data_IF_683028304260
#
_entry.id   IF_683028304260
#
_cell.length_a   1.000
_cell.length_b   1.000
_cell.length_c   1.000
_cell.angle_alpha   90.00
_cell.angle_beta   90.00
_cell.angle_gamma   90.00
#
_symmetry.space_group_name_H-M   'P 1'
#
loop_
_entity.id
_entity.type
_entity.pdbx_description
1 polymer ?
#
# COMPACT_ATOMS: atom_id res chain seq x y z
N UNK A 1 -40.82 -38.04 -72.07
CA UNK A 1 -39.75 -37.13 -72.17
C UNK A 1 -40.50 -35.94 -70.95
N UNK A 2 -39.69 -35.71 -69.98
CA UNK A 2 -39.67 -34.66 -68.95
C UNK A 2 -39.11 -33.19 -69.09
N UNK A 3 -39.59 -32.93 -69.26
CA UNK A 3 -39.44 -31.28 -69.13
C UNK A 3 -38.66 -30.43 -68.12
N UNK A 4 -37.66 -30.63 -68.04
CA UNK A 4 -37.68 -29.65 -66.24
C UNK A 4 -37.80 -27.96 -66.12
N UNK A 5 -38.27 -28.26 -64.68
CA UNK A 5 -38.82 -26.26 -64.54
C UNK A 5 -37.94 -25.43 -63.91
N UNK A 6 -37.54 -24.70 -64.12
CA UNK A 6 -36.26 -23.86 -63.85
C UNK A 6 -36.75 -22.97 -62.57
N UNK A 7 -36.45 -23.04 -61.63
CA UNK A 7 -36.86 -22.22 -60.27
C UNK A 7 -36.61 -21.07 -60.30
N UNK A 8 -36.89 -20.06 -60.24
CA UNK A 8 -36.33 -18.33 -60.13
C UNK A 8 -35.93 -18.13 -59.13
N UNK A 9 -35.07 -17.65 -58.90
CA UNK A 9 -34.77 -17.51 -56.93
C UNK A 9 -35.01 -15.63 -56.96
N UNK A 10 -36.04 -15.93 -56.40
CA UNK A 10 -36.68 -14.73 -55.35
C UNK A 10 -35.22 -13.91 -54.55
N UNK A 11 -35.44 -12.27 -54.60
CA UNK A 11 -34.19 -11.45 -53.88
C UNK A 11 -35.17 -10.90 -53.17
N UNK A 12 -34.61 -10.79 -51.31
CA UNK A 12 -35.33 -10.16 -50.31
C UNK A 12 -35.00 -8.70 -50.69
N UNK A 13 -35.91 -8.14 -49.80
CA UNK A 13 -35.87 -6.70 -49.88
C UNK A 13 -34.98 -5.70 -48.27
N UNK A 14 -34.29 -5.16 -48.99
CA UNK A 14 -33.31 -4.65 -48.20
C UNK A 14 -34.00 -3.37 -47.38
N UNK A 15 -34.46 -3.11 -45.93
CA UNK A 15 -35.37 -1.95 -45.41
C UNK A 15 -34.56 -1.42 -44.79
N UNK A 16 -33.89 0.11 -45.63
CA UNK A 16 -33.52 1.34 -45.48
C UNK A 16 -33.98 1.79 -43.79
N UNK A 17 -33.64 2.08 -42.94
CA UNK A 17 -34.04 2.69 -41.73
C UNK A 17 -33.65 3.83 -41.80
N UNK A 18 -34.63 4.78 -41.77
CA UNK A 18 -34.74 6.30 -41.53
C UNK A 18 -34.02 6.50 -40.59
N UNK A 19 -32.84 6.93 -40.52
CA UNK A 19 -32.13 7.69 -39.42
C UNK A 19 -33.37 8.85 -39.01
N UNK A 20 -33.45 9.39 -37.74
CA UNK A 20 -34.55 10.29 -37.54
C UNK A 20 -33.35 11.28 -37.05
N UNK A 21 -33.11 12.77 -37.58
CA UNK A 21 -32.82 13.91 -37.56
C UNK A 21 -33.09 14.50 -36.42
N UNK A 22 -32.17 14.38 -35.56
CA UNK A 22 -32.42 14.86 -33.97
C UNK A 22 -32.43 16.36 -34.48
N UNK A 23 -32.91 17.26 -33.45
CA UNK A 23 -32.81 18.50 -33.62
C UNK A 23 -31.53 19.05 -33.34
N UNK A 24 -30.97 20.62 -33.83
CA UNK A 24 -29.32 20.56 -33.56
C UNK A 24 -29.13 21.00 -31.95
N UNK A 25 -30.19 21.42 -31.42
CA UNK A 25 -29.59 21.66 -29.47
C UNK A 25 -29.67 20.36 -28.87
N UNK A 26 -29.53 19.42 -29.19
CA UNK A 26 -29.16 18.27 -28.72
C UNK A 26 -27.46 18.40 -28.67
N UNK A 27 -26.64 18.64 -29.25
CA UNK A 27 -25.55 18.49 -29.83
C UNK A 27 -25.17 19.84 -28.57
N UNK A 28 -25.74 21.09 -28.10
CA UNK A 28 -25.93 21.96 -27.10
C UNK A 28 -25.55 21.60 -26.00
N UNK A 29 -27.07 20.61 -25.68
CA UNK A 29 -27.35 20.00 -24.56
C UNK A 29 -25.93 18.83 -23.87
N UNK A 30 -25.27 18.21 -25.28
CA UNK A 30 -24.49 17.13 -24.98
C UNK A 30 -23.18 17.53 -24.89
N UNK A 31 -22.77 18.64 -25.27
CA UNK A 31 -21.57 19.63 -24.87
C UNK A 31 -21.73 20.34 -23.39
N UNK A 32 -22.62 20.96 -23.15
CA UNK A 32 -23.25 21.42 -21.81
C UNK A 32 -23.06 20.33 -20.51
N UNK A 33 -23.65 19.35 -20.80
CA UNK A 33 -23.63 18.05 -19.74
C UNK A 33 -22.03 17.87 -19.74
N UNK A 34 -21.36 17.18 -21.21
CA UNK A 34 -19.60 16.83 -21.06
C UNK A 34 -19.27 17.78 -19.82
N UNK A 35 -19.41 18.79 -20.23
CA UNK A 35 -18.67 20.29 -19.76
C UNK A 35 -18.77 20.28 -18.65
N UNK A 36 -19.85 19.68 -18.03
CA UNK A 36 -20.57 20.13 -16.20
C UNK A 36 -19.89 19.13 -15.70
N UNK A 37 -19.66 18.15 -16.62
CA UNK A 37 -18.95 16.52 -15.43
C UNK A 37 -17.73 16.78 -15.38
N UNK A 38 -17.19 17.08 -16.54
CA UNK A 38 -15.89 17.23 -16.47
C UNK A 38 -15.41 18.34 -15.06
N UNK A 39 -16.00 19.08 -15.20
CA UNK A 39 -15.76 20.12 -14.13
C UNK A 39 -16.25 19.90 -12.95
N UNK A 40 -16.97 19.22 -12.51
CA UNK A 40 -17.71 18.31 -11.19
C UNK A 40 -16.90 17.56 -10.81
N UNK A 41 -15.73 16.65 -12.30
CA UNK A 41 -14.67 15.69 -11.65
C UNK A 41 -13.16 16.03 -11.35
N UNK A 42 -12.79 17.29 -11.82
CA UNK A 42 -11.75 17.91 -11.74
C UNK A 42 -11.69 18.65 -10.17
N UNK A 43 -12.98 19.26 -9.80
CA UNK A 43 -13.48 19.64 -8.66
C UNK A 43 -13.38 18.47 -7.44
N UNK A 44 -13.97 18.14 -7.70
CA UNK A 44 -14.22 17.22 -6.55
C UNK A 44 -12.72 16.00 -6.36
N UNK A 45 -12.17 16.23 -7.35
CA UNK A 45 -10.47 15.30 -7.47
C UNK A 45 -9.57 16.52 -6.66
N UNK A 46 -9.56 17.60 -7.15
CA UNK A 46 -8.99 18.70 -6.18
C UNK A 46 -9.31 18.90 -4.79
N UNK A 47 -10.74 18.81 -4.56
CA UNK A 47 -11.66 18.76 -3.43
C UNK A 47 -11.00 17.71 -2.30
N UNK A 48 -10.69 16.08 -2.69
CA UNK A 48 -10.46 15.05 -2.24
C UNK A 48 -8.54 15.43 -1.93
N UNK A 49 -8.17 16.18 -2.17
CA UNK A 49 -7.04 16.45 -1.37
C UNK A 49 -5.58 15.08 -1.91
N UNK A 50 -6.16 14.63 -3.08
CA UNK A 50 -4.99 14.26 -3.88
C UNK A 50 -4.48 15.18 -5.16
N UNK A 51 -3.13 16.18 -4.37
CA UNK A 51 -1.91 17.23 -4.97
C UNK A 51 -1.70 16.67 -5.31
N UNK A 52 -1.02 16.18 -6.75
CA UNK A 52 0.46 15.66 -7.01
C UNK A 52 1.59 16.75 -6.55
N UNK A 53 2.44 16.43 -5.56
CA UNK A 53 3.39 17.22 -5.31
C UNK A 53 3.22 17.78 -4.43
N UNK A 54 2.42 17.67 -3.23
CA UNK A 54 2.63 17.87 -1.93
C UNK A 54 3.22 17.30 -1.03
N UNK A 55 3.66 16.21 -1.10
CA UNK A 55 5.02 15.53 0.00
C UNK A 55 6.50 16.41 -0.36
N UNK A 56 6.68 17.00 -1.07
CA UNK A 56 8.00 17.59 -1.07
C UNK A 56 8.14 19.11 -0.17
N UNK A 57 6.93 19.81 -0.45
CA UNK A 57 6.78 21.26 0.41
C UNK A 57 6.62 20.55 1.95
N UNK A 58 6.43 19.82 2.15
CA UNK A 58 6.35 19.65 3.23
C UNK A 58 8.02 18.53 4.58
N UNK A 59 8.71 18.11 3.67
CA UNK A 59 10.17 17.81 3.60
C UNK A 59 10.80 19.34 4.03
N UNK A 60 10.63 20.11 2.92
CA UNK A 60 11.44 21.40 2.78
C UNK A 60 11.73 22.00 3.77
N UNK A 61 9.77 22.44 4.22
CA UNK A 61 9.44 23.45 5.12
C UNK A 61 10.13 22.96 6.77
N UNK A 62 10.41 21.12 6.91
CA UNK A 62 10.41 20.74 8.07
C UNK A 62 12.15 20.43 8.45
N UNK A 63 12.91 20.86 7.38
CA UNK A 63 14.11 21.08 7.42
C UNK A 63 14.55 22.49 8.09
N UNK A 64 13.59 23.29 8.04
CA UNK A 64 13.92 25.20 8.09
C UNK A 64 13.07 25.19 8.97
N UNK A 65 12.53 24.45 10.74
CA UNK A 65 11.62 24.94 11.31
C UNK A 65 12.41 24.43 12.76
N UNK A 66 12.93 24.56 13.66
CA UNK A 66 13.16 24.59 14.91
C UNK A 66 11.73 24.71 15.78
N UNK A 67 11.76 23.55 16.95
CA UNK A 67 10.79 22.91 17.54
C UNK A 67 10.63 24.74 18.24
N UNK A 68 9.99 25.80 18.39
CA UNK A 68 9.48 26.06 19.39
C UNK A 68 8.50 25.83 19.91
N UNK A 69 8.85 25.63 21.29
CA UNK A 69 7.32 25.25 22.09
C UNK A 69 6.52 26.26 23.02
N UNK A 70 5.76 26.74 22.31
CA UNK A 70 5.21 27.69 23.81
C UNK A 70 4.39 27.42 23.71
N UNK A 71 4.11 27.36 25.38
CA UNK A 71 2.48 27.41 26.19
C UNK A 71 3.39 28.17 27.75
N UNK A 72 2.68 29.21 27.78
CA UNK A 72 2.18 29.51 28.92
C UNK A 72 2.59 29.98 30.50
N UNK A 73 3.15 31.57 30.51
CA UNK A 73 2.69 31.66 32.32
C UNK A 73 3.96 31.55 33.26
N UNK A 74 4.45 32.36 33.76
CA UNK A 74 5.03 32.75 35.07
C UNK A 74 4.20 33.24 36.15
N UNK A 75 4.48 32.62 37.08
CA UNK A 75 4.65 33.80 38.11
C UNK A 75 5.56 33.13 39.11
N UNK A 76 6.56 33.28 39.34
CA UNK A 76 7.80 33.17 40.81
C UNK A 76 7.84 32.41 42.08
N UNK A 77 8.32 31.42 42.50
CA UNK A 77 8.93 31.55 43.39
C UNK A 77 9.86 30.22 43.91
N UNK A 78 11.42 30.72 44.38
CA UNK A 78 11.79 29.54 44.83
C UNK A 78 12.65 28.73 44.59
N UNK A 79 14.17 28.53 44.67
CA UNK A 79 15.05 28.04 45.40
C UNK A 79 15.12 26.65 44.59
N UNK A 80 16.81 26.15 44.39
CA UNK A 80 16.88 24.87 43.71
C UNK A 80 17.25 23.73 44.49
N UNK A 81 16.72 22.87 43.69
CA UNK A 81 16.80 21.37 43.93
C UNK A 81 17.40 20.60 42.76
N UNK A 82 18.75 20.69 42.98
CA UNK A 82 19.91 19.91 41.85
C UNK A 82 19.61 18.34 41.49
N UNK A 83 18.50 18.28 40.58
CA UNK A 83 17.68 17.05 40.37
C UNK A 83 18.76 16.28 39.10
N UNK A 84 19.58 15.28 39.76
CA UNK A 84 20.68 14.39 38.82
C UNK A 84 20.40 14.61 37.38
N UNK A 85 21.11 15.08 36.65
CA UNK A 85 21.13 14.88 35.34
C UNK A 85 21.56 12.69 35.44
N UNK A 86 20.60 12.22 34.17
CA UNK A 86 21.28 10.98 34.35
C UNK A 86 22.86 10.91 33.25
N UNK A 87 23.44 10.72 33.60
CA UNK A 87 24.76 10.42 33.14
C UNK A 87 25.12 9.36 32.51
N UNK A 88 24.33 9.32 31.07
CA UNK A 88 24.72 8.20 30.58
C UNK A 88 26.59 7.74 30.29
N UNK A 89 27.32 7.25 31.03
CA UNK A 89 28.29 6.36 31.17
C UNK A 89 28.58 5.68 29.58
N UNK A 90 28.12 6.45 28.44
CA UNK A 90 29.05 5.61 27.60
C UNK A 90 30.34 4.87 28.11
N UNK A 91 30.55 3.25 27.65
CA UNK A 91 31.89 2.55 27.75
C UNK A 91 32.52 3.10 26.45
N UNK A 92 33.23 4.18 26.96
CA UNK A 92 34.54 4.67 26.72
C UNK A 92 35.26 3.62 27.20
N UNK A 93 35.81 2.18 26.77
CA UNK A 93 36.74 1.89 26.93
C UNK A 93 36.83 1.09 25.41
N UNK A 94 38.03 1.52 25.38
CA UNK A 94 38.90 1.39 24.16
C UNK A 94 40.52 0.77 24.88
N UNK A 95 40.32 -0.22 25.76
CA UNK A 95 41.83 -0.29 25.96
C UNK A 95 42.26 -1.37 24.66
N UNK A 96 43.24 -0.44 24.56
CA UNK A 96 44.46 -1.17 23.46
C UNK A 96 45.29 -2.31 24.98
N UNK A 97 44.99 -2.99 24.52
CA UNK A 97 46.29 -4.07 25.11
C UNK A 97 46.75 -4.89 24.85
N UNK A 98 46.97 -4.41 23.87
CA UNK A 98 48.46 -5.43 22.90
C UNK A 98 49.35 -6.49 23.86
N UNK A 99 49.15 -7.55 23.90
CA UNK A 99 49.82 -8.54 24.38
C UNK A 99 49.75 -9.71 24.19
N UNK A 100 50.75 -9.97 23.29
CA UNK A 100 51.46 -11.25 22.50
C UNK A 100 50.47 -12.92 22.74
N UNK A 101 50.50 -13.43 21.62
CA UNK A 101 49.83 -14.26 21.38
C UNK A 101 50.42 -15.71 22.28
N UNK A 102 49.44 -16.82 23.01
CA UNK A 102 50.03 -17.92 22.71
C UNK A 102 48.95 -18.46 22.13
N UNK A 103 48.79 -19.56 20.96
CA UNK A 103 48.18 -20.19 20.40
C UNK A 103 48.01 -21.59 21.47
N UNK A 104 45.96 -21.24 21.53
CA UNK A 104 45.48 -22.03 21.85
C UNK A 104 43.72 -21.68 22.73
N UNK A 105 42.89 -21.48 21.66
CA UNK A 105 41.55 -21.61 21.53
C UNK A 105 40.99 -21.54 20.61
N UNK A 106 41.20 -22.14 19.25
CA UNK A 106 39.81 -22.30 18.50
C UNK A 106 38.40 -23.18 18.92
N UNK A 107 38.13 -22.63 20.09
CA UNK A 107 36.88 -22.97 20.85
C UNK A 107 36.02 -22.42 20.53
N UNK A 108 35.37 -22.12 19.70
CA UNK A 108 34.00 -21.93 19.00
C UNK A 108 33.36 -20.64 20.20
N UNK A 109 33.58 -19.59 19.83
CA UNK A 109 32.84 -18.56 19.70
C UNK A 109 31.61 -18.10 18.64
N UNK A 110 30.75 -19.52 19.10
CA UNK A 110 29.26 -19.74 18.71
C UNK A 110 28.70 -18.75 19.59
N UNK A 111 28.69 -17.77 19.19
CA UNK A 111 27.28 -16.41 19.44
C UNK A 111 25.82 -17.22 19.91
N UNK A 112 25.49 -16.98 20.82
CA UNK A 112 24.33 -18.05 21.18
C UNK A 112 23.28 -17.78 19.57
N UNK A 113 23.20 -18.63 18.87
CA UNK A 113 22.19 -18.45 17.98
C UNK A 113 20.84 -18.14 18.97
N UNK A 114 20.64 -16.83 18.48
CA UNK A 114 19.10 -16.38 19.28
C UNK A 114 18.30 -17.98 18.96
N UNK A 115 17.87 -18.58 19.84
CA UNK A 115 16.90 -20.03 19.39
C UNK A 115 15.93 -19.89 18.49
N UNK A 116 16.08 -20.61 17.32
CA UNK A 116 14.60 -19.97 16.24
C UNK A 116 13.69 -19.79 17.03
N UNK A 117 13.08 -18.56 16.97
CA UNK A 117 11.32 -18.66 17.67
C UNK A 117 10.94 -19.67 16.95
N UNK A 118 10.60 -21.46 17.16
CA UNK A 118 9.57 -21.81 16.21
C UNK A 118 8.33 -21.85 15.60
N UNK A 119 8.20 -20.40 16.36
CA UNK A 119 6.42 -19.93 15.87
C UNK A 119 6.70 -18.61 15.73
N UNK A 120 7.67 -18.21 14.10
CA UNK A 120 7.71 -17.29 13.63
C UNK A 120 6.60 -17.13 12.05
N UNK A 121 5.58 -16.95 12.44
CA UNK A 121 5.12 -16.81 10.65
C UNK A 121 5.52 -15.29 9.72
N UNK A 122 5.60 -15.34 8.39
CA UNK A 122 5.56 -14.61 7.75
C UNK A 122 4.58 -14.02 6.91
N UNK A 123 4.11 -12.77 6.46
CA UNK A 123 3.32 -12.65 6.13
C UNK A 123 3.43 -11.43 4.90
N UNK A 124 2.98 -11.42 4.07
CA UNK A 124 3.02 -10.35 3.07
C UNK A 124 1.40 -8.75 2.93
N UNK A 125 1.54 -8.06 3.02
CA UNK A 125 0.31 -7.13 2.86
C UNK A 125 0.72 -6.82 1.96
N UNK A 126 -0.29 -6.85 0.82
CA UNK A 126 -0.22 -6.27 -0.55
C UNK A 126 -0.89 -5.01 -0.27
N UNK A 127 -2.03 -4.96 0.19
CA UNK A 127 -2.85 -3.24 -0.23
C UNK A 127 -3.52 -3.60 1.02
N UNK A 128 -4.29 -2.19 1.55
CA UNK A 128 -5.12 -1.82 2.37
C UNK A 128 -6.06 -0.85 1.89
N UNK A 129 -7.49 -1.34 1.49
CA UNK A 129 -8.67 -0.52 1.25
C UNK A 129 -9.74 -0.22 2.19
N UNK A 130 -10.21 1.29 2.20
CA UNK A 130 -11.00 1.36 2.63
C UNK A 130 -12.82 0.75 2.46
N UNK A 131 -12.81 0.54 1.02
CA UNK A 131 -13.58 -0.33 0.72
C UNK A 131 -13.33 -1.64 0.61
N UNK A 132 -14.87 -2.81 0.56
CA UNK A 132 -14.27 -3.81 0.97
C UNK A 132 -14.57 -4.61 -0.88
N UNK A 133 -15.38 -4.17 -1.59
CA UNK A 133 -15.16 -3.95 -3.24
C UNK A 133 -13.97 -3.75 -3.67
N UNK A 134 -13.14 -3.14 -3.59
CA UNK A 134 -11.84 -2.62 -4.14
C UNK A 134 -10.70 -3.76 -3.35
N UNK A 135 -10.83 -4.13 -2.43
CA UNK A 135 -10.51 -5.39 -1.61
C UNK A 135 -10.60 -6.59 -2.35
N UNK A 136 -11.86 -7.51 -2.69
CA UNK A 136 -12.53 -8.10 -3.14
C UNK A 136 -11.59 -8.49 -4.82
N UNK A 137 -11.95 -6.73 -5.66
CA UNK A 137 -11.13 -7.29 -6.68
C UNK A 137 -9.67 -7.13 -6.79
N UNK A 138 -9.11 -6.97 -5.89
CA UNK A 138 -7.64 -7.24 -5.84
C UNK A 138 -7.21 -8.25 -5.60
N UNK A 139 -8.18 -9.00 -4.57
CA UNK A 139 -8.07 -10.28 -4.03
C UNK A 139 -7.65 -11.59 -5.45
N UNK A 140 -9.71 -11.02 -6.02
CA UNK A 140 -9.35 -11.59 -7.27
C UNK A 140 -8.49 -11.90 -8.49
N UNK A 141 -8.14 -11.01 -8.54
CA UNK A 141 -6.63 -10.24 -9.70
C UNK A 141 -5.65 -11.38 -9.04
N UNK A 142 -5.31 -11.48 -7.37
CA UNK A 142 -4.26 -11.91 -7.26
C UNK A 142 -4.36 -14.14 -6.99
N UNK A 143 -5.53 -13.74 -6.96
CA UNK A 143 -6.16 -15.54 -7.33
C UNK A 143 -6.15 -15.79 -8.76
N UNK A 144 -6.36 -15.56 -9.62
CA UNK A 144 -5.91 -15.64 -11.16
C UNK A 144 -4.33 -15.82 -11.58
N UNK A 145 -3.84 -14.45 -10.77
CA UNK A 145 -2.20 -15.16 -11.35
C UNK A 145 -1.28 -16.38 -9.97
N UNK A 146 -2.82 -17.09 -9.18
CA UNK A 146 -2.33 -18.53 -8.29
C UNK A 146 -1.27 -18.08 -7.16
N UNK A 147 -2.19 -16.46 -6.93
CA UNK A 147 -1.61 -15.61 -5.61
C UNK A 147 -2.60 -16.00 -4.69
N UNK A 148 -2.62 -16.85 -3.13
CA UNK A 148 -3.90 -16.75 -2.12
C UNK A 148 -3.60 -15.76 -1.32
N UNK A 149 -4.65 -15.49 -1.29
CA UNK A 149 -4.64 -13.83 -0.68
C UNK A 149 -6.16 -14.23 0.73
N UNK A 150 -6.42 -13.07 1.59
CA UNK A 150 -7.02 -13.42 2.64
C UNK A 150 -7.38 -11.97 2.32
N UNK A 151 -8.69 -11.23 3.00
CA UNK A 151 -9.09 -10.02 3.88
C UNK A 151 -9.34 -9.88 5.18
N UNK A 152 -8.75 -9.17 5.88
CA UNK A 152 -8.94 -8.87 6.39
C UNK A 152 -9.52 -7.36 7.19
N UNK A 153 -10.82 -7.66 7.57
CA UNK A 153 -11.23 -6.46 8.60
C UNK A 153 -10.71 -6.27 9.60
N UNK A 154 -10.25 -5.03 9.87
CA UNK A 154 -9.48 -3.96 10.86
C UNK A 154 -10.21 -2.62 10.72
N UNK A 155 -10.84 -2.78 12.24
CA UNK A 155 -11.15 -0.81 12.80
C UNK A 155 -9.82 -0.64 12.97
N UNK A 156 -9.84 0.89 12.76
CA UNK A 156 -8.87 1.64 13.44
C UNK A 156 -8.98 2.92 14.08
N UNK A 157 -8.50 2.79 15.20
CA UNK A 157 -9.49 4.04 15.93
C UNK A 157 -9.00 5.81 15.77
N UNK A 158 -10.06 6.44 14.61
CA UNK A 158 -10.31 7.22 14.43
C UNK A 158 -9.94 7.76 12.87
N UNK A 159 -9.90 6.50 12.39
CA UNK A 159 -9.48 6.16 10.75
C UNK A 159 -10.52 5.26 10.11
N UNK A 160 -11.00 4.71 10.68
CA UNK A 160 -12.52 3.85 10.25
C UNK A 160 -12.15 2.28 9.96
N UNK A 161 -12.83 2.05 9.34
CA UNK A 161 -12.63 0.50 8.69
C UNK A 161 -12.05 0.46 7.44
N UNK A 162 -10.91 -0.61 7.55
CA UNK A 162 -10.03 -0.90 6.21
C UNK A 162 -10.38 -2.46 6.56
N UNK A 163 -9.53 -2.84 5.04
CA UNK A 163 -9.71 -4.23 4.38
C UNK A 163 -8.28 -4.31 3.79
N UNK A 164 -8.01 -5.15 4.55
CA UNK A 164 -6.09 -5.13 4.34
C UNK A 164 -6.34 -6.99 3.57
N UNK A 165 -5.40 -6.99 2.35
CA UNK A 165 -5.02 -7.79 1.71
C UNK A 165 -3.90 -8.34 2.01
N UNK A 166 -3.92 -9.39 2.30
CA UNK A 166 -2.63 -10.48 2.82
C UNK A 166 -2.22 -11.28 2.00
N UNK A 167 -1.15 -12.14 1.97
CA UNK A 167 -0.67 -13.52 1.24
C UNK A 167 0.19 -14.21 2.65
N UNK A 168 -0.17 -15.32 2.39
CA UNK A 168 0.14 -15.98 3.54
C UNK A 168 -0.49 -16.36 4.48
N UNK A 169 -0.08 -17.10 6.01
CA UNK A 169 1.03 -17.23 6.74
C UNK A 169 2.37 -18.34 5.53
N UNK A 170 3.68 -17.71 5.83
CA UNK A 170 4.75 -18.35 5.03
C UNK A 170 5.43 -18.49 6.26
N UNK A 171 5.56 -19.86 6.33
CA UNK A 171 6.83 -20.33 7.35
C UNK A 171 8.12 -19.88 7.32
N UNK A 172 8.91 -20.20 5.92
CA UNK A 172 9.88 -19.46 5.61
C UNK A 172 9.93 -18.27 4.80
N UNK A 173 11.14 -17.58 4.91
CA UNK A 173 11.46 -16.51 4.42
C UNK A 173 11.55 -16.25 2.76
N UNK A 174 12.25 -17.58 2.29
CA UNK A 174 12.82 -17.79 1.30
C UNK A 174 11.16 -17.49 0.48
N UNK A 175 10.23 -18.59 0.64
CA UNK A 175 8.72 -18.62 0.33
C UNK A 175 8.12 -17.05 0.15
N UNK A 176 8.28 -16.04 1.24
CA UNK A 176 7.79 -14.99 1.66
C UNK A 176 8.43 -14.09 0.18
N UNK A 177 9.72 -14.00 -0.20
CA UNK A 177 10.51 -13.60 -1.39
C UNK A 177 10.08 -13.73 -2.29
N UNK A 178 9.91 -15.19 -2.66
CA UNK A 178 8.90 -15.71 -3.76
C UNK A 178 7.89 -14.85 -4.49
N UNK A 179 6.90 -14.87 -3.25
CA UNK A 179 5.71 -14.13 -3.20
C UNK A 179 5.70 -12.67 -3.62
N UNK A 180 6.62 -12.12 -3.01
CA UNK A 180 6.80 -10.35 -3.24
C UNK A 180 7.29 -10.54 -4.31
N UNK A 181 8.68 -11.19 -5.40
CA UNK A 181 8.35 -11.15 -6.61
C UNK A 181 7.66 -11.22 -7.25
N UNK A 182 6.48 -11.90 -7.13
CA UNK A 182 5.26 -12.40 -8.21
C UNK A 182 4.44 -11.21 -8.18
N UNK A 183 4.12 -10.73 -6.85
CA UNK A 183 4.06 -9.67 -7.01
C UNK A 183 4.20 -8.21 -7.32
N UNK A 184 5.27 -7.39 -7.43
CA UNK A 184 6.47 -6.88 -7.78
C UNK A 184 5.93 -6.96 -9.54
N UNK A 185 5.87 -8.27 -10.05
CA UNK A 185 5.20 -8.34 -11.54
C UNK A 185 4.36 -7.77 -11.57
N UNK A 186 3.38 -8.08 -10.78
CA UNK A 186 1.86 -7.46 -11.19
C UNK A 186 1.75 -5.88 -11.08
N UNK A 187 2.57 -5.17 -10.57
CA UNK A 187 3.30 -3.99 -10.01
C UNK A 187 2.70 -3.41 -8.95
N UNK A 188 2.42 -4.72 -7.82
CA UNK A 188 1.82 -4.01 -6.17
C UNK A 188 3.29 -4.36 -5.84
N UNK A 189 3.10 -3.15 -4.86
CA UNK A 189 4.29 -3.14 -3.91
C UNK A 189 3.79 -3.49 -2.39
N UNK A 190 4.18 -5.09 -2.06
CA UNK A 190 4.16 -5.64 -0.69
C UNK A 190 4.69 -5.51 0.71
N UNK A 191 4.32 -5.02 1.60
CA UNK A 191 4.75 -4.93 3.14
C UNK A 191 4.95 -5.99 3.47
N UNK A 192 6.22 -6.42 4.14
CA UNK A 192 6.58 -8.08 4.56
C UNK A 192 6.52 -7.74 5.91
N UNK A 193 5.58 -8.52 6.78
CA UNK A 193 5.54 -8.37 8.17
C UNK A 193 5.91 -9.67 8.92
N UNK A 194 6.73 -9.78 9.93
CA UNK A 194 7.23 -11.08 10.58
C UNK A 194 6.36 -11.13 11.71
N UNK A 195 5.09 -11.83 11.80
CA UNK A 195 4.28 -11.95 12.66
C UNK A 195 4.42 -12.92 13.78
N UNK A 196 5.06 -13.02 14.53
CA UNK A 196 5.35 -13.07 16.36
C UNK A 196 3.89 -14.47 16.49
N UNK A 197 3.04 -15.44 16.41
CA UNK A 197 2.18 -16.30 17.19
C UNK A 197 2.28 -15.88 18.73
N UNK A 198 1.10 -14.78 18.38
CA UNK A 198 0.86 -14.94 20.39
C UNK A 198 -0.05 -15.97 20.62
N UNK A 199 0.49 -16.54 21.30
CA UNK A 199 -0.27 -18.09 21.63
C UNK A 199 -0.97 -18.09 23.19
#
# INVERSE_FOLDING_TARGET
>A
MKRMARKKRATAPTRRRKIKKLPPWTFLVLGLTIGIVLTSLVTVFAYRGTSPGSGLGTLISRAHKPPDRSNTKTPSAASPTKVRMPKFDFYTILPEIETVLPEAKLLLQKRPAKTPDINVRYVLQAASFARFEDADRLKARLALNGLVTHIQKVTIEGKGEFYRVRLGPYDNLAELNAANVRLRELGIEALRLKVKQEG
#
